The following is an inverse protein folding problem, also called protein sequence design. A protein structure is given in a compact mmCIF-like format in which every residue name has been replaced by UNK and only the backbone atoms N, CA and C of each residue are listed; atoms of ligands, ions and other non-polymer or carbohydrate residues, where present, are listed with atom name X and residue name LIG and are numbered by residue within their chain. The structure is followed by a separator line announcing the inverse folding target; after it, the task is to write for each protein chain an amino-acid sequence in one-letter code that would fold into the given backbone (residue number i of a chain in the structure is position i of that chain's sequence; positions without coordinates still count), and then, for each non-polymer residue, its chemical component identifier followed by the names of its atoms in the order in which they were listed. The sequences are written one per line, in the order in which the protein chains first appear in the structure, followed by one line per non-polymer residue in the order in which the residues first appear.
data_IF_698865685542
#
_entry.id   IF_698865685542
#
_cell.length_a   1.000
_cell.length_b   1.000
_cell.length_c   1.000
_cell.angle_alpha   90.00
_cell.angle_beta   90.00
_cell.angle_gamma   90.00
#
_symmetry.space_group_name_H-M   'P 1'
#
loop_
_entity.id
_entity.type
_entity.pdbx_description
1 polymer ?
#
# COMPACT_ATOMS: atom_id res chain seq x y z
N UNK A 1 19.29 1.89 -22.28
CA UNK A 1 19.60 1.96 -21.46
C UNK A 1 18.21 2.51 -21.06
N UNK A 2 17.16 1.44 -20.71
CA UNK A 2 15.69 2.30 -20.77
C UNK A 2 15.93 3.31 -19.15
N UNK A 3 15.82 4.52 -19.31
CA UNK A 3 15.46 4.89 -17.76
C UNK A 3 14.12 4.67 -17.40
N UNK A 4 14.31 3.85 -16.44
CA UNK A 4 12.87 4.04 -15.99
C UNK A 4 12.26 4.89 -15.33
N UNK A 5 11.24 5.01 -15.76
CA UNK A 5 10.76 6.33 -15.44
C UNK A 5 10.01 6.17 -13.96
N UNK A 6 10.39 7.56 -13.45
CA UNK A 6 9.93 7.63 -12.07
C UNK A 6 8.58 7.94 -11.96
N UNK A 7 8.07 7.19 -11.36
CA UNK A 7 6.16 7.32 -10.78
C UNK A 7 6.37 8.98 -10.03
N UNK A 8 5.52 9.54 -10.48
CA UNK A 8 4.74 10.74 -10.35
C UNK A 8 3.58 10.45 -8.52
N UNK A 9 3.62 11.23 -7.99
CA UNK A 9 3.07 11.24 -6.49
C UNK A 9 1.67 10.74 -7.08
N UNK A 10 0.89 10.78 -8.13
CA UNK A 10 -0.63 10.51 -8.20
C UNK A 10 -0.34 9.38 -8.67
N UNK A 11 0.53 8.73 -9.59
CA UNK A 11 0.75 7.69 -10.01
C UNK A 11 1.31 6.63 -9.00
N UNK A 12 1.95 6.89 -7.67
CA UNK A 12 2.15 6.31 -6.39
C UNK A 12 1.12 5.92 -5.63
N UNK A 13 0.22 7.05 -5.88
CA UNK A 13 -1.24 6.70 -5.04
C UNK A 13 -1.77 5.82 -5.88
N UNK A 14 -1.93 5.54 -6.92
CA UNK A 14 -2.68 4.65 -8.28
C UNK A 14 -1.95 3.10 -7.81
N UNK A 15 -1.14 2.92 -7.45
CA UNK A 15 0.27 1.83 -7.24
C UNK A 15 -0.23 1.38 -5.74
N UNK A 16 -0.45 2.00 -4.92
CA UNK A 16 -1.13 1.62 -3.70
C UNK A 16 -2.50 1.34 -3.77
N UNK A 17 -3.20 2.09 -3.91
CA UNK A 17 -4.67 1.94 -4.92
C UNK A 17 -5.04 0.52 -5.41
N UNK A 18 -4.03 0.18 -6.80
CA UNK A 18 -3.97 -0.94 -7.32
C UNK A 18 -3.76 -2.18 -6.07
N UNK A 19 -2.66 -2.15 -5.40
CA UNK A 19 -2.30 -3.29 -4.55
C UNK A 19 -3.47 -3.69 -3.46
N UNK A 20 -4.83 -2.66 -3.42
CA UNK A 20 -5.44 -2.87 -2.31
C UNK A 20 -7.08 -2.81 -2.87
N UNK A 21 -6.83 -2.96 -4.28
CA UNK A 21 -8.24 -3.18 -5.09
C UNK A 21 -8.90 -4.23 -4.63
N UNK A 22 -10.43 -4.03 -4.22
CA UNK A 22 -11.01 -4.94 -3.99
C UNK A 22 -11.12 -6.10 -4.35
N UNK A 23 -11.12 -6.28 -5.75
CA UNK A 23 -11.53 -7.14 -6.90
C UNK A 23 -10.35 -7.91 -7.78
N UNK A 24 -9.38 -7.01 -7.50
CA UNK A 24 -7.75 -7.62 -8.49
C UNK A 24 -6.40 -7.37 -7.75
N UNK A 25 -6.86 -6.84 -6.92
CA UNK A 25 -5.03 -6.40 -5.58
C UNK A 25 -5.09 -7.57 -4.89
N UNK A 26 -3.54 -7.41 -5.15
CA UNK A 26 -2.63 -8.54 -4.14
C UNK A 26 -2.55 -8.63 -3.02
N UNK A 27 -3.40 -7.61 -2.20
CA UNK A 27 -3.29 -7.41 -0.97
C UNK A 27 -4.99 -8.21 -0.06
N UNK A 28 -5.94 -8.02 -0.20
CA UNK A 28 -7.08 -8.85 -0.67
C UNK A 28 -6.66 -9.85 -0.72
N UNK A 29 -6.58 -10.38 -1.75
CA UNK A 29 -6.46 -11.52 -2.49
C UNK A 29 -5.36 -12.64 -1.58
N UNK A 30 -4.39 -12.63 -0.51
CA UNK A 30 -3.48 -12.72 -0.09
C UNK A 30 -4.27 -13.54 0.85
N UNK A 31 -4.98 -12.59 1.62
CA UNK A 31 -6.34 -13.29 3.08
C UNK A 31 -7.36 -13.79 2.84
N UNK A 32 -7.97 -13.81 1.04
CA UNK A 32 -8.78 -14.80 0.82
C UNK A 32 -10.68 -14.10 1.51
N UNK A 33 -11.44 -14.40 1.75
CA UNK A 33 -12.42 -13.90 2.48
C UNK A 33 -12.60 -14.00 3.57
N UNK A 34 -12.10 -14.49 4.43
CA UNK A 34 -11.79 -14.22 5.97
C UNK A 34 -10.91 -12.82 6.31
N UNK A 35 -10.57 -12.13 5.47
CA UNK A 35 -9.46 -10.87 5.51
C UNK A 35 -10.71 -9.95 5.48
N UNK A 36 -9.99 -8.22 6.01
CA UNK A 36 -10.52 -7.15 5.46
C UNK A 36 -10.61 -7.08 3.90
N UNK A 37 -11.48 -6.50 3.58
CA UNK A 37 -11.95 -6.00 2.05
C UNK A 37 -11.01 -4.82 1.80
N UNK A 38 -10.54 -4.80 0.26
CA UNK A 38 -9.78 -4.32 -0.48
C UNK A 38 -10.55 -2.79 -0.37
N UNK A 39 -9.94 -1.60 -1.50
CA UNK A 39 -10.74 -0.19 -1.59
C UNK A 39 -11.70 -0.72 -3.04
N UNK A 40 -12.18 0.59 -3.61
CA UNK A 40 -13.06 1.05 -4.67
C UNK A 40 -11.96 1.71 -5.53
N UNK A 41 -12.49 1.66 -6.77
CA UNK A 41 -12.30 2.92 -7.70
C UNK A 41 -12.25 4.19 -7.05
N UNK A 42 -10.99 4.81 -7.34
CA UNK A 42 -11.27 6.24 -6.87
C UNK A 42 -10.65 6.27 -4.94
N UNK A 43 -10.55 5.43 -4.48
CA UNK A 43 -10.23 5.56 -2.92
C UNK A 43 -9.37 6.88 -3.01
N UNK A 44 -9.53 7.63 -1.72
CA UNK A 44 -8.59 8.84 -1.42
C UNK A 44 -7.08 7.63 -0.66
N UNK A 45 -6.29 9.29 -0.46
CA UNK A 45 -5.17 8.73 0.43
C UNK A 45 -5.69 7.99 1.57
N UNK A 46 -6.60 8.92 2.45
CA UNK A 46 -6.76 8.76 3.59
C UNK A 46 -7.68 7.24 3.91
N UNK A 47 -8.22 7.03 3.23
CA UNK A 47 -9.35 5.64 2.73
C UNK A 47 -7.67 4.32 2.60
N UNK A 48 -6.95 4.49 1.66
CA UNK A 48 -5.91 4.14 1.51
C UNK A 48 -4.90 3.64 2.93
N UNK A 49 -4.19 4.46 3.71
CA UNK A 49 -3.96 4.95 4.78
C UNK A 49 -4.64 3.62 5.76
N UNK A 50 -6.27 3.64 6.17
CA UNK A 50 -7.02 2.80 7.22
C UNK A 50 -7.06 1.86 6.43
N UNK A 51 -6.86 1.73 5.08
CA UNK A 51 -6.95 -0.02 4.68
C UNK A 51 -5.68 -0.62 4.86
N UNK A 52 -4.46 0.28 4.98
CA UNK A 52 -3.19 -0.34 5.31
C UNK A 52 -3.11 -0.87 6.29
N UNK A 53 -3.68 -0.27 7.31
CA UNK A 53 -3.92 -0.69 8.97
C UNK A 53 -4.55 -1.84 8.98
N UNK A 54 -5.67 -1.58 8.75
CA UNK A 54 -6.35 -3.08 8.86
C UNK A 54 -5.78 -4.58 8.42
N UNK A 55 -5.38 -4.02 7.72
CA UNK A 55 -4.78 -5.53 6.62
C UNK A 55 -3.75 -5.60 7.80
N UNK A 56 -2.53 -4.80 8.00
CA UNK A 56 -1.46 -4.96 8.52
C UNK A 56 -2.37 -5.52 10.23
N UNK A 57 -3.15 -5.22 10.65
CA UNK A 57 -3.34 -5.82 11.75
C UNK A 57 -4.68 -7.15 12.25
N UNK A 58 -4.63 -7.85 10.70
CA UNK A 58 -5.66 -8.67 10.67
C UNK A 58 -5.03 -9.87 10.78
N UNK A 59 -5.51 -10.58 11.90
CA UNK A 59 -4.92 -12.07 11.93
C UNK A 59 -4.44 -12.99 10.74
N UNK A 60 -5.06 -13.01 9.41
CA UNK A 60 -5.45 -13.57 8.77
C UNK A 60 -4.47 -13.38 7.32
N UNK A 61 -3.76 -11.60 7.79
CA UNK A 61 -2.39 -11.65 7.38
C UNK A 61 -0.94 -12.11 7.99
N UNK A 62 -0.41 -12.56 6.75
CA UNK A 62 0.92 -13.22 7.47
C UNK A 62 1.94 -12.37 8.20
N UNK A 63 2.74 -12.89 9.19
CA UNK A 63 3.42 -11.59 9.95
C UNK A 63 4.67 -10.55 9.70
N UNK A 64 5.17 -10.72 8.75
CA UNK A 64 6.39 -10.43 7.98
C UNK A 64 5.41 -9.69 6.96
N UNK A 65 4.51 -10.02 6.24
CA UNK A 65 3.89 -9.28 5.21
C UNK A 65 2.54 -7.87 6.08
N UNK A 66 2.46 -8.19 7.49
CA UNK A 66 1.76 -7.28 8.40
C UNK A 66 2.32 -6.13 8.36
N UNK A 67 3.80 -6.79 9.20
CA UNK A 67 4.89 -5.53 9.64
C UNK A 67 4.89 -4.47 7.96
N UNK A 68 5.72 -5.28 7.28
CA UNK A 68 5.71 -4.20 6.31
C UNK A 68 3.92 -3.17 5.53
N UNK A 69 3.49 -3.69 6.20
CA UNK A 69 1.69 -3.27 5.18
C UNK A 69 1.52 -1.77 6.28
N UNK A 70 1.99 -1.98 7.81
CA UNK A 70 2.16 -1.41 9.09
C UNK A 70 3.11 -0.05 8.55
N UNK A 71 4.32 -0.49 7.94
CA UNK A 71 5.60 0.80 7.68
C UNK A 71 4.55 1.52 6.18
N UNK A 72 3.93 0.66 5.08
CA UNK A 72 3.30 1.67 4.60
C UNK A 72 2.12 2.32 4.85
N UNK A 73 1.29 2.15 5.72
CA UNK A 73 0.57 2.65 6.42
C UNK A 73 1.24 4.17 7.03
N UNK A 74 2.07 4.14 7.84
CA UNK A 74 2.76 4.88 8.65
C UNK A 74 3.88 6.25 7.70
N UNK A 75 3.80 5.19 6.44
CA UNK A 75 4.54 6.15 5.65
C UNK A 75 3.62 6.93 4.14
N UNK A 76 2.55 6.45 4.54
CA UNK A 76 1.09 7.37 3.41
C UNK A 76 0.90 8.04 4.28
N UNK A 77 0.66 8.10 5.60
CA UNK A 77 -0.66 8.71 6.72
C UNK A 77 0.50 10.05 6.67
N UNK A 78 1.93 10.08 6.69
CA UNK A 78 3.04 11.16 6.84
C UNK A 78 3.02 11.79 5.42
N UNK A 79 2.42 11.28 4.30
CA UNK A 79 2.17 12.03 3.19
C UNK A 79 0.79 12.93 3.22
N UNK A 80 -0.27 12.64 3.96
CA UNK A 80 -1.33 13.18 4.00
C UNK A 80 -1.71 14.84 4.70
N UNK A 81 -0.16 14.83 5.44
CA UNK A 81 0.34 16.02 6.30
C UNK A 81 1.30 16.76 5.59
N UNK A 82 2.30 16.05 4.68
CA UNK A 82 2.95 16.47 3.88
C UNK A 82 2.60 17.11 2.43
N UNK A 83 3.61 17.83 1.96
CA UNK A 83 3.35 18.81 0.51
C UNK A 83 4.52 18.16 -0.18
N UNK A 84 4.77 18.70 -1.53
CA UNK A 84 5.46 18.52 -2.90
C UNK A 84 6.27 17.34 -2.57
N UNK A 85 7.82 17.75 -2.40
CA UNK A 85 9.01 16.96 -2.49
C UNK A 85 8.83 15.45 -1.10
N UNK A 86 8.09 16.32 0.23
CA UNK A 86 7.83 15.63 1.40
C UNK A 86 7.18 14.43 0.77
N UNK A 87 5.96 14.89 0.70
CA UNK A 87 4.76 14.11 0.28
C UNK A 87 5.46 12.34 -0.56
N UNK A 88 5.70 13.17 -1.72
CA UNK A 88 6.57 12.49 -2.79
C UNK A 88 7.38 11.34 -2.23
N UNK A 89 8.40 11.68 -1.16
CA UNK A 89 9.09 11.11 -0.77
C UNK A 89 8.57 9.82 0.71
N UNK A 90 7.24 10.59 1.04
CA UNK A 90 6.47 9.69 1.87
C UNK A 90 6.01 8.54 0.98
N UNK A 91 5.35 9.07 -0.11
CA UNK A 91 4.33 8.42 -1.01
C UNK A 91 5.64 6.97 -1.59
N UNK A 92 6.63 7.56 -1.97
CA UNK A 92 7.69 6.22 -2.62
C UNK A 92 7.90 5.75 -1.14
N UNK A 93 8.36 5.81 -0.04
CA UNK A 93 8.50 5.23 0.86
C UNK A 93 7.17 3.84 1.46
N UNK A 94 5.97 4.31 1.50
CA UNK A 94 4.59 3.67 1.15
C UNK A 94 4.55 2.91 0.12
N UNK A 95 5.16 3.00 -0.95
CA UNK A 95 5.24 1.71 -2.11
C UNK A 95 5.88 0.96 -1.88
N UNK A 96 7.37 1.36 -1.23
CA UNK A 96 8.54 0.10 -1.46
C UNK A 96 8.33 -0.53 -0.40
N UNK A 97 7.76 -0.29 0.74
CA UNK A 97 6.85 -0.96 1.56
C UNK A 97 5.97 -2.10 0.93
N UNK A 98 4.86 -1.51 0.38
CA UNK A 98 3.75 -2.91 -0.36
C UNK A 98 4.80 -3.65 -1.18
N UNK A 99 5.79 -3.30 -2.10
CA UNK A 99 6.60 -4.18 -2.91
C UNK A 99 7.64 -4.90 -1.84
N UNK A 100 7.99 -4.53 -0.92
CA UNK A 100 9.19 -5.33 0.20
C UNK A 100 7.78 -6.42 0.70
N UNK A 101 6.60 -5.98 0.78
CA UNK A 101 5.16 -6.79 1.58
C UNK A 101 4.93 -7.83 0.09
N UNK A 102 4.64 -7.46 -0.96
CA UNK A 102 4.77 -8.67 -1.92
C UNK A 102 5.96 -9.65 -1.96
N UNK A 103 7.01 -9.04 -1.48
CA UNK A 103 8.18 -10.17 -2.10
C UNK A 103 8.43 -11.05 -0.68
N UNK A 104 7.53 -10.48 0.40
CA UNK A 104 7.27 -11.58 1.34
C UNK A 104 6.60 -12.83 1.69
N UNK A 105 5.60 -12.51 0.45
CA UNK A 105 4.83 -13.58 0.13
C UNK A 105 5.15 -14.86 -0.63
N UNK A 106 6.51 -14.64 -0.82
CA UNK A 106 7.09 -15.59 -2.24
C UNK A 106 8.62 -16.14 -1.46
N UNK A 107 8.32 -16.21 -0.27
CA UNK A 107 9.62 -16.85 0.70
C UNK A 107 8.88 -17.38 1.70
#
# INVERSE_FOLDING_TARGET
MNAEKRLTSEELVEELRSALDAESGWIPALVGSEGPVGVTVGATLDVLVARLWEFADAPTTPGPVAQQLAHAAEAADAALVSEGAAQYGALGAAYAYVIQARQATSR
#
